data_IF_125346324721
#
_entry.id   IF_125346324721
#
_cell.length_a   1.000
_cell.length_b   1.000
_cell.length_c   1.000
_cell.angle_alpha   90.00
_cell.angle_beta   90.00
_cell.angle_gamma   90.00
#
_symmetry.space_group_name_H-M   'P 1'
#
loop_
_entity.id
_entity.type
_entity.pdbx_description
1 polymer ?
#
# COMPACT_ATOMS: atom_id res chain seq x y z
N UNK A 1 -13.16 -23.02 -9.56
CA UNK A 1 -11.95 -22.17 -9.83
C UNK A 1 -11.08 -20.83 -9.85
N UNK A 2 -10.42 -21.34 -9.51
CA UNK A 2 -9.04 -20.02 -9.40
C UNK A 2 -8.52 -19.35 -10.20
N UNK A 3 -8.48 -18.01 -10.16
CA UNK A 3 -7.93 -17.08 -11.26
C UNK A 3 -7.13 -15.73 -10.39
N UNK A 4 -5.83 -16.44 -10.92
CA UNK A 4 -4.52 -15.39 -10.06
C UNK A 4 -4.77 -14.06 -11.08
N UNK A 5 -4.87 -12.93 -9.85
CA UNK A 5 -5.09 -11.47 -10.12
C UNK A 5 -4.34 -10.63 -9.63
N UNK A 6 -2.97 -11.19 -9.46
CA UNK A 6 -1.68 -10.51 -8.99
C UNK A 6 -0.71 -11.44 -8.21
N UNK A 7 0.51 -10.61 -7.53
CA UNK A 7 1.36 -11.21 -6.57
C UNK A 7 1.60 -9.99 -5.51
N UNK A 8 1.38 -10.38 -4.05
CA UNK A 8 2.04 -9.82 -2.78
C UNK A 8 3.21 -10.13 -2.66
N UNK A 9 3.82 -8.81 -2.46
CA UNK A 9 5.66 -8.47 -1.72
C UNK A 9 5.42 -8.81 -0.28
N UNK A 10 6.06 -9.86 -0.05
CA UNK A 10 6.52 -10.47 1.55
C UNK A 10 7.55 -9.94 1.94
N UNK A 11 8.08 -9.67 2.59
CA UNK A 11 9.06 -9.84 3.95
C UNK A 11 9.33 -10.76 4.82
N UNK A 12 10.13 -11.60 4.84
CA UNK A 12 10.80 -11.99 6.04
C UNK A 12 11.23 -11.21 7.04
N UNK A 13 10.98 -11.09 8.57
CA UNK A 13 11.34 -9.95 9.19
C UNK A 13 12.59 -10.60 9.60
N UNK A 14 12.63 -11.46 9.94
CA UNK A 14 14.03 -12.60 10.81
C UNK A 14 15.00 -12.00 9.83
N UNK A 15 15.06 -12.87 8.65
CA UNK A 15 16.08 -12.19 7.62
C UNK A 15 16.22 -10.70 7.19
N UNK A 16 15.44 -9.30 7.41
CA UNK A 16 15.13 -8.78 6.97
C UNK A 16 16.63 -7.50 7.22
N UNK A 17 17.52 -7.34 6.28
CA UNK A 17 18.49 -6.24 6.57
C UNK A 17 18.38 -5.21 5.57
N UNK A 18 19.25 -4.37 6.02
CA UNK A 18 19.66 -2.96 4.59
C UNK A 18 20.67 -3.59 4.33
N UNK A 19 21.61 -4.43 4.60
CA UNK A 19 23.04 -4.38 4.18
C UNK A 19 23.41 -5.86 3.28
N UNK A 20 22.74 -5.57 2.43
CA UNK A 20 22.03 -6.65 0.99
C UNK A 20 22.36 -5.87 0.05
N UNK A 21 23.18 -6.14 -0.86
CA UNK A 21 23.84 -5.55 -2.22
C UNK A 21 22.29 -5.12 -2.62
N UNK A 22 21.36 -5.79 -3.32
CA UNK A 22 20.03 -5.89 -3.53
C UNK A 22 19.57 -4.15 -3.12
N UNK A 23 19.34 -4.38 -1.49
CA UNK A 23 18.79 -3.22 -1.22
C UNK A 23 19.91 -1.84 -0.99
N UNK A 24 20.95 -1.73 -1.76
CA UNK A 24 21.86 -0.56 -1.68
C UNK A 24 20.83 0.42 -2.12
N UNK A 25 20.23 1.09 -2.93
CA UNK A 25 19.32 2.05 -2.81
C UNK A 25 18.33 2.68 -1.75
N UNK A 26 17.78 1.78 -1.22
CA UNK A 26 17.06 1.97 0.10
C UNK A 26 17.56 1.92 0.83
N UNK A 27 19.11 1.39 1.10
CA UNK A 27 19.69 2.25 2.46
C UNK A 27 20.29 3.30 1.95
N UNK A 28 20.80 3.57 0.61
CA UNK A 28 21.37 4.97 0.39
C UNK A 28 20.38 5.97 0.74
N UNK A 29 18.85 5.83 0.67
CA UNK A 29 18.11 7.00 0.96
C UNK A 29 17.87 6.88 2.32
N UNK A 30 17.80 5.72 3.45
CA UNK A 30 18.07 5.54 4.58
C UNK A 30 18.96 6.40 5.16
N UNK A 31 20.12 6.50 4.87
CA UNK A 31 21.31 7.26 5.14
C UNK A 31 21.61 8.50 4.94
N UNK A 32 20.59 8.89 3.98
CA UNK A 32 20.64 9.74 3.33
C UNK A 32 19.53 10.95 4.54
N UNK A 33 18.33 10.59 4.17
CA UNK A 33 17.42 11.01 5.13
C UNK A 33 17.22 11.10 7.39
N UNK A 34 18.62 10.29 7.25
CA UNK A 34 18.39 10.24 8.77
C UNK A 34 19.54 11.44 8.99
N UNK A 35 19.79 12.16 7.94
CA UNK A 35 20.88 13.65 8.23
C UNK A 35 19.71 14.40 7.98
N UNK A 36 18.60 14.42 7.76
CA UNK A 36 17.59 15.31 7.56
C UNK A 36 16.80 15.96 8.56
N UNK A 37 17.66 15.60 9.82
CA UNK A 37 16.30 16.18 10.97
C UNK A 37 15.26 15.49 11.54
N UNK A 38 14.64 14.45 10.59
CA UNK A 38 13.89 13.17 10.80
C UNK A 38 13.86 13.01 11.61
N UNK A 39 12.77 12.47 12.38
CA UNK A 39 12.36 11.70 13.49
C UNK A 39 10.66 10.77 12.65
N UNK A 40 11.29 9.35 13.56
CA UNK A 40 10.11 8.25 13.36
C UNK A 40 9.27 8.00 14.69
N UNK A 41 8.19 7.84 14.74
CA UNK A 41 7.43 7.65 15.65
C UNK A 41 5.98 6.55 15.66
N UNK A 42 5.62 5.74 16.15
CA UNK A 42 4.60 5.12 15.82
C UNK A 42 3.58 5.26 17.52
N UNK A 43 2.59 5.98 17.08
CA UNK A 43 1.64 6.63 18.02
C UNK A 43 0.64 4.68 18.33
N UNK A 44 0.37 4.27 19.50
CA UNK A 44 -0.10 3.39 19.76
C UNK A 44 -1.15 3.46 19.38
N UNK A 45 -2.70 2.01 19.15
CA UNK A 45 -3.46 2.16 19.07
C UNK A 45 -4.72 2.51 20.36
N UNK A 46 -5.24 3.68 19.67
CA UNK A 46 -6.15 4.53 20.57
C UNK A 46 -5.79 5.82 20.93
N UNK A 47 -4.52 6.62 20.72
CA UNK A 47 -3.79 7.51 20.99
C UNK A 47 -3.61 8.01 19.49
N UNK A 48 -3.88 8.18 18.55
CA UNK A 48 -4.18 8.77 17.43
C UNK A 48 -5.02 10.12 16.99
N UNK A 49 -6.28 10.33 18.29
CA UNK A 49 -7.27 11.20 17.98
C UNK A 49 -6.50 12.22 18.25
N UNK A 50 -5.38 12.83 19.30
CA UNK A 50 -4.43 13.96 19.38
C UNK A 50 -4.16 14.72 17.90
N UNK A 51 -3.72 14.00 17.20
CA UNK A 51 -3.10 13.99 15.57
C UNK A 51 -4.06 14.55 14.77
N UNK A 52 -5.31 13.85 14.94
CA UNK A 52 -6.42 12.99 13.69
C UNK A 52 -6.24 14.65 12.49
N UNK A 53 -6.16 15.86 13.17
CA UNK A 53 -6.75 17.55 12.80
C UNK A 53 -5.35 17.45 11.90
N UNK A 54 -3.95 17.03 12.02
CA UNK A 54 -3.21 17.20 11.14
C UNK A 54 -2.56 16.29 10.25
N UNK A 55 -3.22 14.90 10.68
CA UNK A 55 -3.09 13.62 9.80
C UNK A 55 -4.21 13.72 8.54
N UNK A 56 -5.39 14.83 8.78
CA UNK A 56 -6.36 15.05 7.95
C UNK A 56 -5.83 15.80 6.98
N UNK A 57 -5.11 17.00 7.23
CA UNK A 57 -4.09 18.12 6.39
C UNK A 57 -3.22 17.16 5.25
N UNK A 58 -2.84 16.58 5.81
CA UNK A 58 -1.89 15.84 4.96
C UNK A 58 -2.25 14.87 4.29
N UNK A 59 -3.57 14.01 4.61
CA UNK A 59 -4.41 13.38 3.24
C UNK A 59 -5.10 14.20 2.35
N UNK A 60 -5.47 15.46 3.06
CA UNK A 60 -6.42 16.39 1.86
C UNK A 60 -5.22 16.89 1.16
N UNK A 61 -4.13 17.10 1.84
CA UNK A 61 -2.72 17.85 0.44
C UNK A 61 -2.70 16.98 -0.66
N UNK A 62 -2.60 15.48 0.10
CA UNK A 62 -1.96 14.63 -0.87
C UNK A 62 -3.20 13.85 -2.26
N UNK A 63 -4.32 14.18 -1.92
CA UNK A 63 -5.88 13.93 -1.94
C UNK A 63 -5.44 15.06 -3.24
N UNK A 64 -5.11 16.00 -3.26
CA UNK A 64 -5.59 17.21 -4.12
C UNK A 64 -4.37 17.17 -5.00
N UNK A 65 -2.79 16.90 -4.64
CA UNK A 65 -1.90 16.60 -5.16
C UNK A 65 -1.98 15.14 -6.34
N UNK A 66 -2.67 14.24 -6.04
CA UNK A 66 -2.88 13.39 -7.05
C UNK A 66 -4.21 13.66 -7.79
N UNK A 67 -4.87 14.57 -7.21
CA UNK A 67 -6.17 14.49 -8.05
C UNK A 67 -6.93 13.37 -8.36
N UNK A 68 -7.04 12.83 -7.05
CA UNK A 68 -7.81 12.10 -6.33
C UNK A 68 -8.86 12.01 -5.10
N UNK A 69 -9.90 11.00 -5.48
CA UNK A 69 -10.93 11.16 -4.37
C UNK A 69 -10.45 9.93 -3.28
N UNK A 70 -10.88 9.93 -2.10
CA UNK A 70 -10.98 8.75 -1.69
C UNK A 70 -11.70 7.26 -2.09
N UNK A 71 -11.20 6.48 -2.20
CA UNK A 71 -11.59 5.18 -2.15
C UNK A 71 -11.99 3.91 -1.04
N UNK A 72 -13.23 3.95 -0.41
CA UNK A 72 -13.78 3.24 0.19
C UNK A 72 -14.01 1.84 0.62
N UNK A 73 -13.64 0.94 -0.39
CA UNK A 73 -13.06 -0.59 -0.46
C UNK A 73 -12.12 -0.45 -0.90
N UNK A 74 -11.52 -2.07 0.00
CA UNK A 74 -10.85 -2.52 -0.33
C UNK A 74 -9.05 -1.57 0.02
N UNK A 75 -9.22 -0.54 0.00
CA UNK A 75 -7.95 0.51 0.07
C UNK A 75 -8.78 1.60 1.38
N UNK A 76 -7.39 1.49 2.34
CA UNK A 76 -8.10 2.41 3.26
C UNK A 76 -7.81 3.66 2.94
N UNK A 77 -8.96 4.64 3.69
CA UNK A 77 -9.17 5.43 3.39
C UNK A 77 -9.32 6.42 4.50
N UNK A 78 -9.01 8.31 4.64
CA UNK A 78 -8.92 8.87 5.94
C UNK A 78 -10.88 8.99 6.64
N UNK A 79 -10.78 7.70 7.73
CA UNK A 79 -11.41 7.92 8.59
C UNK A 79 -11.19 8.16 9.85
N UNK A 80 -11.14 8.79 11.35
CA UNK A 80 -10.78 9.28 12.42
C UNK A 80 -10.88 7.71 13.27
N UNK A 81 -11.73 7.45 13.37
CA UNK A 81 -12.51 6.38 13.81
C UNK A 81 -11.67 5.02 13.56
N UNK A 82 -11.62 4.86 11.99
CA UNK A 82 -10.88 3.77 11.65
C UNK A 82 -9.14 3.81 11.96
N UNK A 83 -9.10 4.74 12.00
CA UNK A 83 -7.05 5.31 12.05
C UNK A 83 -6.76 4.96 13.89
N UNK A 84 -8.22 5.59 14.40
CA UNK A 84 -7.53 5.25 15.72
C UNK A 84 -7.62 3.65 16.31
N UNK A 85 -8.02 2.90 15.49
CA UNK A 85 -8.34 1.27 15.70
C UNK A 85 -6.96 0.53 15.18
N UNK A 86 -5.84 1.89 14.63
CA UNK A 86 -4.56 0.70 14.61
C UNK A 86 -3.09 1.95 15.12
N UNK A 87 -2.36 0.83 15.33
CA UNK A 87 -1.12 1.69 15.42
C UNK A 87 -0.78 3.02 14.34
N UNK A 88 -0.32 3.92 14.70
CA UNK A 88 0.01 4.75 13.36
C UNK A 88 1.62 5.59 13.36
N UNK A 89 2.32 4.74 12.03
CA UNK A 89 3.77 5.11 12.13
C UNK A 89 3.55 6.62 11.52
N UNK A 90 4.30 7.53 12.27
CA UNK A 90 4.13 8.71 11.61
C UNK A 90 6.01 9.21 11.00
N UNK A 91 6.37 10.62 10.53
CA UNK A 91 7.78 10.59 10.15
C UNK A 91 7.34 12.21 10.20
N UNK A 92 8.09 12.73 11.25
CA UNK A 92 8.56 14.52 11.24
C UNK A 92 9.51 15.11 10.85
N UNK A 93 9.53 15.87 10.93
CA UNK A 93 11.12 17.32 10.11
C UNK A 93 10.31 18.46 11.32
N UNK A 94 11.76 18.46 11.65
CA UNK A 94 11.62 19.70 12.71
C UNK A 94 10.08 19.59 13.47
N UNK A 95 10.15 18.56 13.55
CA UNK A 95 9.06 18.36 15.12
C UNK A 95 7.48 18.65 14.31
N UNK A 96 7.37 18.79 13.13
CA UNK A 96 5.91 18.31 12.07
C UNK A 96 5.86 17.39 11.72
N UNK A 97 4.88 16.83 11.61
CA UNK A 97 4.43 15.47 11.27
C UNK A 97 4.08 15.60 9.46
N UNK A 98 4.79 15.13 8.77
CA UNK A 98 5.11 15.23 7.36
C UNK A 98 4.34 13.79 6.25
N UNK A 99 4.71 12.48 7.02
CA UNK A 99 4.01 11.81 6.40
C UNK A 99 3.06 11.00 7.12
N UNK A 100 2.51 9.90 7.26
CA UNK A 100 2.40 9.19 7.92
C UNK A 100 1.39 8.14 7.43
N UNK A 101 1.57 6.56 8.31
CA UNK A 101 0.47 5.22 7.70
C UNK A 101 -0.01 4.45 8.67
N UNK A 102 -0.97 4.18 8.87
CA UNK A 102 -1.99 2.93 9.37
C UNK A 102 -1.10 1.98 9.57
N UNK A 103 -0.68 0.77 10.46
CA UNK A 103 -0.02 -0.58 10.59
C UNK A 103 -0.88 -1.51 11.17
N UNK A 104 -1.19 -2.35 10.16
CA UNK A 104 -2.89 -3.44 10.63
C UNK A 104 -1.49 -4.35 10.99
N UNK A 105 -2.13 -4.72 11.92
CA UNK A 105 -1.02 -6.16 12.97
C UNK A 105 -2.06 -7.25 13.28
N UNK A 106 -1.32 -8.31 13.59
CA UNK A 106 -2.17 -9.63 13.94
C UNK A 106 -1.61 -9.37 15.35
N UNK A 107 -2.55 -9.37 15.85
CA UNK A 107 -2.42 -10.16 17.46
C UNK A 107 -1.21 -11.34 17.51
N UNK A 108 -1.24 -12.62 16.91
CA UNK A 108 -0.39 -13.55 17.18
C UNK A 108 0.85 -13.04 16.68
N UNK A 109 1.60 -11.78 16.35
CA UNK A 109 2.88 -11.41 15.49
C UNK A 109 2.91 -11.96 14.39
N UNK A 110 2.22 -13.05 13.70
CA UNK A 110 2.77 -13.50 12.48
C UNK A 110 3.08 -12.32 11.60
N UNK A 111 2.01 -11.34 11.27
CA UNK A 111 1.96 -10.46 9.99
C UNK A 111 1.97 -8.98 10.35
N UNK A 112 2.82 -8.04 9.79
CA UNK A 112 2.52 -6.68 9.91
C UNK A 112 2.17 -5.97 8.63
N UNK A 113 1.55 -4.98 8.38
CA UNK A 113 1.31 -4.53 6.98
C UNK A 113 0.91 -2.90 7.22
N UNK A 114 1.08 -2.23 6.07
CA UNK A 114 0.34 -0.83 5.79
C UNK A 114 -0.87 -1.20 4.98
N UNK A 115 -1.74 -0.31 5.38
CA UNK A 115 -2.44 0.15 4.93
C UNK A 115 -3.21 1.42 4.18
N UNK A 116 -3.63 2.37 5.11
CA UNK A 116 -3.41 3.70 4.47
C UNK A 116 -2.30 4.42 4.71
N UNK A 117 -1.20 5.53 3.63
CA UNK A 117 -0.06 6.10 3.46
C UNK A 117 -0.46 7.20 2.92
N UNK A 118 0.13 8.59 3.85
CA UNK A 118 -0.29 10.13 3.13
C UNK A 118 1.13 10.39 3.33
N UNK A 119 1.48 11.42 2.49
CA UNK A 119 2.60 12.50 2.92
C UNK A 119 2.30 13.76 1.88
N UNK A 120 3.00 15.15 2.54
CA UNK A 120 3.06 15.90 1.83
C UNK A 120 3.70 16.24 0.66
N UNK A 121 3.23 16.85 -0.24
CA UNK A 121 3.69 17.20 -1.37
C UNK A 121 5.27 17.66 -1.31
N UNK A 122 5.28 18.71 -0.40
CA UNK A 122 6.43 19.05 -0.14
C UNK A 122 7.82 18.04 -0.02
N UNK A 123 7.53 17.45 0.90
CA UNK A 123 8.65 15.95 1.05
C UNK A 123 9.57 15.91 0.14
N UNK A 124 10.95 15.46 1.06
CA UNK A 124 11.65 15.06 0.20
C UNK A 124 11.86 13.98 -0.26
N UNK A 125 12.71 14.07 -1.60
CA UNK A 125 12.32 12.80 -2.42
C UNK A 125 12.83 11.35 -1.65
N UNK A 126 12.34 10.36 -1.63
CA UNK A 126 12.90 9.17 -0.58
C UNK A 126 11.63 9.10 0.50
N UNK A 127 11.16 10.19 1.01
CA UNK A 127 10.42 10.12 2.23
C UNK A 127 9.65 8.89 2.30
N UNK A 128 8.93 8.26 1.34
CA UNK A 128 8.14 6.95 1.47
C UNK A 128 8.84 5.95 1.67
N UNK A 129 9.92 5.51 1.03
CA UNK A 129 10.59 4.36 0.90
C UNK A 129 11.45 4.57 2.49
N UNK A 130 11.89 5.86 2.98
CA UNK A 130 12.34 6.05 4.16
C UNK A 130 11.25 5.55 5.66
N UNK A 131 10.10 6.10 5.48
CA UNK A 131 8.51 5.76 6.37
C UNK A 131 8.79 4.19 5.93
N UNK A 132 8.50 3.63 5.33
CA UNK A 132 8.31 1.94 4.79
C UNK A 132 9.80 1.12 6.00
N UNK A 133 11.06 1.65 5.63
CA UNK A 133 12.09 0.83 6.22
C UNK A 133 11.86 1.27 7.59
N UNK A 134 11.58 2.30 8.26
CA UNK A 134 11.81 2.34 9.97
C UNK A 134 10.08 1.71 10.24
N UNK A 135 9.10 1.72 9.23
CA UNK A 135 8.10 0.43 9.75
C UNK A 135 8.22 -1.12 9.66
N UNK A 136 8.75 -1.38 8.75
CA UNK A 136 9.37 -2.70 8.77
C UNK A 136 10.28 -3.00 9.93
N UNK A 137 11.49 -2.33 10.38
CA UNK A 137 11.98 -2.28 11.04
C UNK A 137 11.75 -2.29 12.85
N UNK A 138 10.41 -1.15 13.24
CA UNK A 138 9.44 -1.46 13.82
C UNK A 138 9.08 -2.62 14.22
N UNK A 139 8.55 -3.04 12.61
CA UNK A 139 7.27 -4.61 12.89
C UNK A 139 8.83 -5.46 13.05
N UNK A 140 9.68 -5.54 12.79
CA UNK A 140 10.95 -6.52 13.10
C UNK A 140 11.05 -6.47 14.88
N UNK A 141 11.42 -5.04 15.00
CA UNK A 141 11.95 -5.41 16.54
C UNK A 141 10.62 -5.55 17.42
N UNK A 142 9.54 -5.14 17.01
CA UNK A 142 8.14 -6.07 17.83
C UNK A 142 7.89 -7.12 17.81
N UNK A 143 8.66 -7.81 16.67
CA UNK A 143 8.34 -9.57 17.10
C UNK A 143 7.52 -10.10 16.11
N UNK A 144 7.54 -9.28 14.94
CA UNK A 144 6.28 -10.08 13.50
C UNK A 144 7.54 -10.90 12.65
N UNK A 145 6.67 -11.63 12.47
CA UNK A 145 7.30 -12.32 11.64
C UNK A 145 7.76 -12.09 10.41
N UNK A 146 6.55 -11.56 9.59
CA UNK A 146 6.76 -10.92 7.93
C UNK A 146 5.83 -9.64 7.77
N UNK A 147 6.33 -9.28 6.84
CA UNK A 147 5.42 -7.78 6.61
C UNK A 147 5.19 -7.76 5.08
N UNK A 148 3.77 -7.64 5.08
CA UNK A 148 3.47 -7.20 3.81
C UNK A 148 3.66 -6.19 3.09
N UNK A 149 3.77 -5.80 2.12
CA UNK A 149 4.08 -4.84 1.14
C UNK A 149 2.52 -4.33 0.38
N UNK A 150 1.42 -5.40 0.18
CA UNK A 150 0.49 -5.43 0.02
C UNK A 150 0.31 -5.95 -1.76
N UNK A 151 -0.72 -6.36 -2.35
CA UNK A 151 -0.50 -6.91 -3.71
C UNK A 151 -0.31 -5.65 -4.70
N UNK A 152 0.29 -6.52 -5.45
CA UNK A 152 0.87 -5.94 -7.15
C UNK A 152 -0.16 -6.04 -8.07
N UNK A 153 -1.26 -5.51 -8.24
CA UNK A 153 -2.29 -6.28 -9.05
C UNK A 153 -1.77 -6.95 -10.60
N UNK A 154 -2.08 -7.97 -11.29
CA UNK A 154 -1.79 -8.58 -12.14
C UNK A 154 -0.21 -8.21 -12.45
N UNK A 155 0.24 -8.24 -11.56
CA UNK A 155 1.78 -9.07 -11.35
C UNK A 155 2.03 -10.16 -11.81
N UNK A 156 3.04 -10.98 -12.23
CA UNK A 156 3.32 -12.48 -12.74
C UNK A 156 2.71 -13.00 -13.74
N UNK A 157 1.93 -12.13 -14.60
CA UNK A 157 0.79 -12.88 -15.47
C UNK A 157 1.44 -13.16 -16.92
N UNK A 158 2.21 -12.57 -17.29
CA UNK A 158 2.98 -12.43 -18.37
C UNK A 158 3.28 -13.53 -19.15
N UNK A 159 2.81 -14.88 -18.53
CA UNK A 159 3.80 -15.72 -19.77
C UNK A 159 2.04 -17.14 -19.60
N UNK A 160 0.96 -16.89 -19.80
CA UNK A 160 -0.07 -18.12 -19.87
C UNK A 160 -0.81 -17.24 -20.84
N UNK A 161 -1.40 -18.88 -21.47
CA UNK A 161 -2.01 -18.92 -22.52
C UNK A 161 -3.80 -18.53 -22.22
N UNK A 162 -3.93 -17.70 -21.24
CA UNK A 162 -5.22 -16.99 -20.90
C UNK A 162 -5.15 -15.89 -21.46
N UNK A 163 -5.14 -15.07 -22.51
CA UNK A 163 -4.72 -14.07 -23.52
C UNK A 163 -6.56 -13.49 -23.39
N UNK A 164 -7.46 -14.39 -23.77
CA UNK A 164 -9.00 -14.12 -24.04
C UNK A 164 -9.70 -13.56 -23.58
N UNK A 165 -9.80 -13.77 -22.23
CA UNK A 165 -10.10 -13.48 -20.77
C UNK A 165 -9.28 -12.26 -20.04
N UNK A 166 -7.97 -12.14 -20.56
CA UNK A 166 -7.78 -11.16 -20.15
C UNK A 166 -7.36 -10.14 -20.94
N UNK A 167 -7.62 -9.91 -22.19
CA UNK A 167 -8.32 -9.04 -23.12
C UNK A 167 -9.03 -8.00 -23.12
N UNK A 168 -9.91 -9.00 -22.15
CA UNK A 168 -11.27 -8.24 -21.82
C UNK A 168 -11.41 -7.84 -20.44
N UNK A 169 -10.30 -8.24 -20.03
CA UNK A 169 -10.23 -7.71 -18.26
C UNK A 169 -9.31 -6.36 -18.62
N UNK A 170 -8.45 -7.01 -19.34
CA UNK A 170 -7.60 -5.41 -19.40
C UNK A 170 -8.16 -4.54 -20.22
N UNK A 171 -8.80 -5.24 -21.06
CA UNK A 171 -9.23 -3.70 -22.13
C UNK A 171 -11.01 -3.24 -20.59
N UNK A 172 -11.36 -3.96 -19.85
CA UNK A 172 -12.03 -3.23 -18.56
C UNK A 172 -11.72 -2.37 -17.44
N UNK A 173 -10.50 -2.78 -17.67
CA UNK A 173 -9.47 -1.90 -16.65
C UNK A 173 -9.02 -1.34 -17.34
N UNK A 174 -8.71 -0.83 -19.00
CA UNK A 174 -8.03 0.10 -19.48
C UNK A 174 -8.89 1.12 -20.06
N UNK A 175 -9.89 0.96 -20.25
CA UNK A 175 -11.17 1.47 -20.62
C UNK A 175 -11.47 2.16 -19.56
N UNK A 176 -11.57 2.09 -18.37
CA UNK A 176 -11.75 2.57 -17.11
C UNK A 176 -10.66 3.35 -16.26
N UNK A 177 -9.28 2.62 -17.10
CA UNK A 177 -8.11 2.75 -15.93
C UNK A 177 -7.29 3.86 -16.27
N UNK A 178 -7.65 4.71 -16.70
CA UNK A 178 -6.78 6.55 -16.58
C UNK A 178 -7.03 6.55 -14.85
N UNK A 179 -7.90 6.15 -13.99
CA UNK A 179 -7.91 6.61 -12.66
C UNK A 179 -7.54 5.21 -12.09
N UNK A 180 -7.26 4.09 -12.30
CA UNK A 180 -6.77 2.58 -11.94
C UNK A 180 -5.06 2.55 -12.00
N UNK A 181 -4.64 3.18 -10.91
CA UNK A 181 -3.26 3.05 -10.50
C UNK A 181 -1.95 2.98 -11.21
N UNK A 182 -1.14 3.22 -11.31
CA UNK A 182 0.28 3.09 -11.76
C UNK A 182 0.80 1.70 -11.35
N UNK A 183 0.47 0.84 -11.97
CA UNK A 183 0.23 -0.88 -11.57
C UNK A 183 1.93 -1.34 -11.28
N UNK A 184 2.75 -0.84 -12.46
CA UNK A 184 4.06 -1.09 -12.83
C UNK A 184 4.77 -0.24 -11.97
N UNK A 185 4.57 1.11 -11.39
CA UNK A 185 4.90 2.08 -10.76
C UNK A 185 5.01 1.62 -9.13
N UNK A 186 3.71 1.17 -8.64
CA UNK A 186 3.32 -0.16 -7.64
C UNK A 186 4.40 -0.74 -7.66
N UNK A 187 4.69 -2.09 -8.25
CA UNK A 187 5.64 -2.83 -8.53
C UNK A 187 7.23 -2.81 -7.95
N UNK A 188 7.42 -1.72 -9.00
CA UNK A 188 8.52 -1.07 -9.25
C UNK A 188 9.03 -0.44 -7.46
N UNK A 189 8.07 0.31 -7.06
CA UNK A 189 8.20 0.39 -5.86
C UNK A 189 8.48 -0.32 -4.46
N UNK A 190 7.58 -1.65 -4.47
CA UNK A 190 7.68 -2.79 -3.81
C UNK A 190 9.23 -3.76 -4.26
N UNK A 191 9.38 -3.23 -5.27
CA UNK A 191 10.93 -4.29 -5.49
C UNK A 191 11.80 -3.50 -4.87
N UNK A 192 11.76 -2.48 -4.59
CA UNK A 192 13.22 -1.72 -3.89
C UNK A 192 13.30 -2.26 -2.56
N UNK A 193 12.52 -3.39 -1.94
CA UNK A 193 12.76 -3.74 -0.37
C UNK A 193 13.02 -5.13 -0.76
N UNK A 194 12.83 -5.62 -2.22
CA UNK A 194 13.07 -6.96 -2.44
C UNK A 194 12.53 -8.21 -1.74
N UNK A 195 11.52 -8.42 -2.17
CA UNK A 195 10.14 -8.63 -1.47
C UNK A 195 10.02 -10.39 -2.09
N UNK A 196 9.48 -11.69 -1.13
CA UNK A 196 9.23 -12.32 -1.67
C UNK A 196 7.90 -11.96 -2.24
N UNK A 197 7.61 -12.21 -3.61
CA UNK A 197 6.38 -12.30 -4.50
C UNK A 197 5.77 -13.84 -4.40
N UNK A 198 4.64 -13.64 -3.53
CA UNK A 198 3.45 -14.90 -3.68
C UNK A 198 2.44 -14.50 -3.84
N UNK A 199 2.04 -15.56 -4.68
CA UNK A 199 0.25 -15.31 -6.06
C UNK A 199 -0.71 -15.08 -5.14
N UNK A 200 -1.70 -14.68 -5.75
CA UNK A 200 -2.95 -14.11 -5.16
C UNK A 200 -3.99 -14.08 -6.10
N UNK A 201 -4.93 -15.09 -5.82
CA UNK A 201 -6.29 -15.85 -6.72
C UNK A 201 -7.28 -15.19 -5.80
N UNK A 202 -8.48 -15.08 -6.93
CA UNK A 202 -10.01 -14.98 -6.45
C UNK A 202 -10.59 -15.91 -7.04
N UNK A 203 -11.08 -16.80 -6.13
CA UNK A 203 -11.93 -17.97 -6.18
C UNK A 203 -13.46 -17.40 -6.74
N UNK A 204 -13.99 -18.51 -7.58
CA UNK A 204 -15.28 -18.75 -8.27
C UNK A 204 -15.70 -20.06 -8.77
N UNK A 205 -17.04 -19.44 -8.85
CA UNK A 205 -17.96 -21.03 -9.47
C UNK A 205 -18.17 -20.99 -10.60
N UNK A 206 -17.75 -21.81 -11.62
CA UNK A 206 -17.88 -22.05 -12.93
C UNK A 206 -17.58 -20.72 -13.61
N UNK A 207 -17.02 -21.39 -14.96
CA UNK A 207 -16.49 -19.88 -16.04
C UNK A 207 -17.36 -18.77 -16.13
N UNK A 208 -19.10 -19.31 -16.41
CA UNK A 208 -19.54 -18.19 -16.29
C UNK A 208 -20.12 -16.84 -15.38
N UNK A 209 -19.73 -17.42 -13.81
CA UNK A 209 -19.71 -16.43 -13.21
C UNK A 209 -18.51 -15.42 -13.21
N UNK A 210 -17.45 -15.61 -13.59
CA UNK A 210 -16.35 -14.73 -13.59
C UNK A 210 -16.51 -13.39 -14.21
N UNK A 211 -17.06 -13.10 -15.07
CA UNK A 211 -17.44 -11.94 -15.74
C UNK A 211 -18.25 -11.12 -14.68
N UNK A 212 -19.17 -11.93 -13.71
CA UNK A 212 -19.95 -10.85 -13.08
C UNK A 212 -19.33 -10.70 -11.40
N UNK A 213 -18.32 -11.64 -10.94
CA UNK A 213 -17.29 -11.13 -9.97
C UNK A 213 -16.38 -10.26 -10.12
N UNK A 214 -15.89 -10.36 -11.26
CA UNK A 214 -14.97 -8.66 -11.77
C UNK A 214 -15.75 -7.59 -11.96
N UNK A 215 -16.62 -7.79 -12.13
CA UNK A 215 -17.71 -6.38 -12.55
C UNK A 215 -17.77 -6.14 -10.98
N UNK A 216 -18.61 -7.32 -10.76
CA UNK A 216 -18.84 -6.30 -9.07
C UNK A 216 -18.26 -6.02 -7.82
N UNK A 217 -17.17 -6.66 -8.08
CA UNK A 217 -15.48 -6.06 -7.07
C UNK A 217 -14.64 -4.56 -8.07
N UNK A 218 -14.88 -4.64 -9.38
CA UNK A 218 -14.43 -3.39 -9.68
C UNK A 218 -15.59 -2.50 -9.48
N UNK A 219 -17.15 -2.70 -9.15
CA UNK A 219 -18.02 -1.65 -8.53
C UNK A 219 -18.01 -1.62 -7.11
N UNK A 220 -17.96 -1.85 -6.64
CA UNK A 220 -17.41 -2.30 -5.03
C UNK A 220 -16.22 -1.12 -5.13
N UNK A 221 -14.99 -1.54 -5.34
CA UNK A 221 -13.29 -0.39 -5.53
C UNK A 221 -13.94 0.87 -5.72
N UNK A 222 -14.28 1.12 -6.92
CA UNK A 222 -14.73 2.39 -7.63
C UNK A 222 -16.16 3.40 -6.76
N UNK A 223 -16.80 2.67 -5.84
CA UNK A 223 -17.88 3.66 -4.88
C UNK A 223 -19.37 3.13 -5.70
N UNK A 224 -19.52 2.17 -6.45
CA UNK A 224 -20.77 1.92 -7.04
C UNK A 224 -20.44 2.80 -8.81
N UNK A 225 -21.76 2.80 -9.51
CA UNK A 225 -21.56 3.16 -10.55
C UNK A 225 -21.57 4.11 -11.19
N UNK A 226 -21.57 5.33 -9.81
CA UNK A 226 -21.36 6.96 -10.19
C UNK A 226 -20.05 7.04 -9.80
N UNK A 227 -19.11 6.29 -8.85
CA UNK A 227 -17.75 6.47 -9.18
C UNK A 227 -17.08 6.28 -10.12
N UNK A 228 -17.56 4.66 -10.95
CA UNK A 228 -16.92 4.71 -12.20
C UNK A 228 -16.94 5.90 -13.47
N UNK A 229 -18.00 7.00 -13.15
CA UNK A 229 -18.73 7.66 -14.22
C UNK A 229 -18.39 9.10 -13.90
N UNK A 230 -18.20 9.56 -12.94
CA UNK A 230 -17.47 10.85 -11.85
C UNK A 230 -15.86 10.69 -12.25
N UNK A 231 -15.48 11.43 -13.36
CA UNK A 231 -14.48 11.91 -13.21
C UNK A 231 -13.95 13.04 -12.98
#
# INVERSE_FOLDING_TARGET
NFLKIGEEGIIDLKEFTLNIPQRKNIRYTYNKLNKENMTFEVIPKGEGIKYMKRLKEISDEWLESKKAKEKGFSLGYFDEEYLNNFPIAVLKKDNEIIAFANIMVTESKREAAVDLMRYLKSCISGTMEYLFIYIILWAKNEGYERFSLGMAPLSGMENRDIAPVWNKIGLFVFKNGESFYNFQGLKLFKNKFYPQWEPRYIAYSGVFSLPKVLKDVTLLISGGVKGLISK
#
